data_IF_241707799277
#
_entry.id   IF_241707799277
#
_cell.length_a   1.000
_cell.length_b   1.000
_cell.length_c   1.000
_cell.angle_alpha   90.00
_cell.angle_beta   90.00
_cell.angle_gamma   90.00
#
_symmetry.space_group_name_H-M   'P 1'
#
loop_
_entity.id
_entity.type
_entity.pdbx_description
1 polymer ?
#
# COMPACT_ATOMS: atom_id res chain seq x y z
N UNK A 1 -6.30 -2.50 -13.56
CA UNK A 1 -6.57 -1.60 -12.31
C UNK A 1 -7.40 -2.71 -11.19
N UNK A 2 -6.97 -2.57 -9.73
CA UNK A 2 -7.39 -2.84 -8.54
C UNK A 2 -8.09 -1.97 -7.53
N UNK A 3 -8.52 -1.90 -6.59
CA UNK A 3 -8.64 -1.02 -6.06
C UNK A 3 -8.67 -2.21 -4.31
N UNK A 4 -8.45 -1.15 -3.63
CA UNK A 4 -8.69 -2.03 -1.94
C UNK A 4 -8.60 -1.15 -1.17
N UNK A 5 -9.61 -1.95 0.10
CA UNK A 5 -10.27 -0.93 1.23
C UNK A 5 -10.58 0.66 0.88
N UNK A 6 -10.34 1.75 1.64
CA UNK A 6 -10.53 2.82 1.36
C UNK A 6 -10.02 3.31 0.38
N UNK A 7 -9.96 2.88 -0.86
CA UNK A 7 -8.68 3.66 -1.94
C UNK A 7 -9.15 5.02 -2.21
N UNK A 8 -10.11 5.58 -2.05
CA UNK A 8 -10.53 7.01 -2.26
C UNK A 8 -10.09 7.86 -0.94
N UNK A 9 -9.79 6.92 0.15
CA UNK A 9 -9.37 8.01 1.73
C UNK A 9 -10.71 8.37 2.02
N UNK A 10 -12.02 7.69 1.73
CA UNK A 10 -13.51 8.35 2.59
C UNK A 10 -13.44 7.50 3.97
N UNK A 11 -14.07 8.26 4.82
CA UNK A 11 -13.83 8.00 6.16
C UNK A 11 -12.13 7.55 6.66
N UNK A 12 -11.30 7.84 6.11
CA UNK A 12 -9.89 7.68 6.77
C UNK A 12 -9.99 9.34 7.76
N UNK A 13 -9.44 9.24 9.03
CA UNK A 13 -9.01 10.16 9.83
C UNK A 13 -7.67 10.88 9.31
N UNK A 14 -7.69 12.28 9.15
CA UNK A 14 -6.96 12.90 8.82
C UNK A 14 -6.02 13.71 10.06
N UNK A 15 -4.72 14.01 10.03
CA UNK A 15 -3.90 13.64 8.58
C UNK A 15 -3.74 12.32 8.22
N UNK A 16 -3.39 11.94 7.34
CA UNK A 16 -3.39 10.86 6.13
C UNK A 16 -2.00 10.73 5.79
N UNK A 17 -1.29 9.62 4.93
CA UNK A 17 0.16 9.82 4.47
C UNK A 17 -0.25 8.94 3.23
N UNK A 18 0.26 9.26 1.70
CA UNK A 18 0.33 8.89 0.74
C UNK A 18 1.88 8.30 0.13
N UNK A 19 1.53 7.07 -0.10
CA UNK A 19 2.97 6.19 -0.31
C UNK A 19 2.48 5.93 -1.75
N UNK A 20 3.45 6.75 -2.44
CA UNK A 20 3.31 6.40 -4.54
C UNK A 20 4.36 5.91 -5.13
N UNK A 21 4.32 4.78 -5.79
CA UNK A 21 5.82 4.58 -6.73
C UNK A 21 4.62 4.08 -8.24
N UNK A 22 5.41 5.29 -9.29
CA UNK A 22 4.77 5.07 -10.50
C UNK A 22 5.92 4.66 -11.49
N UNK A 23 5.88 3.64 -12.00
CA UNK A 23 6.69 3.36 -13.19
C UNK A 23 6.41 3.91 -14.64
N UNK A 24 6.73 4.65 -15.14
CA UNK A 24 6.54 5.19 -16.14
C UNK A 24 6.21 4.48 -17.22
N UNK A 25 4.33 4.72 -17.89
CA UNK A 25 4.15 3.13 -18.96
C UNK A 25 3.66 1.57 -18.44
N UNK A 26 4.13 1.55 -17.32
CA UNK A 26 3.95 0.07 -16.43
C UNK A 26 2.99 0.13 -15.68
N UNK A 27 3.01 1.19 -14.17
CA UNK A 27 2.24 0.86 -12.84
C UNK A 27 2.23 1.86 -12.70
N UNK A 28 1.41 2.01 -11.61
CA UNK A 28 1.21 2.75 -10.76
C UNK A 28 0.39 2.25 -9.61
N UNK A 29 0.95 2.80 -8.09
CA UNK A 29 0.81 2.17 -7.02
C UNK A 29 0.30 3.73 -6.37
N UNK A 30 -0.59 3.60 -5.27
CA UNK A 30 -0.88 4.53 -4.32
C UNK A 30 -1.66 4.02 -3.44
N UNK A 31 -0.76 4.31 -2.30
CA UNK A 31 -1.58 3.81 -0.36
C UNK A 31 -1.87 4.87 0.09
N UNK A 32 -2.80 4.58 0.87
CA UNK A 32 -3.36 5.47 1.49
C UNK A 32 -2.75 4.83 3.63
N UNK A 33 -2.06 5.78 4.24
CA UNK A 33 -1.43 4.81 5.19
C UNK A 33 -2.26 6.21 6.55
N UNK A 34 -2.88 5.51 7.47
CA UNK A 34 -2.97 6.39 8.59
C UNK A 34 -2.96 5.25 9.76
N UNK A 35 -2.36 6.14 10.84
CA UNK A 35 -1.71 5.46 12.41
C UNK A 35 -0.82 4.65 12.09
N UNK A 36 0.09 4.69 11.11
CA UNK A 36 0.86 3.07 10.73
C UNK A 36 0.34 2.05 9.91
N UNK A 37 -0.70 2.27 9.48
CA UNK A 37 -1.38 1.08 8.60
C UNK A 37 -2.32 1.49 7.37
N UNK A 38 -2.06 0.36 6.36
CA UNK A 38 -2.45 0.92 5.38
C UNK A 38 -3.81 0.76 5.06
N UNK A 39 -4.63 1.54 4.78
CA UNK A 39 -5.96 1.67 4.83
C UNK A 39 -6.95 1.40 3.38
N UNK A 40 -5.87 1.94 2.43
CA UNK A 40 -6.51 1.21 0.87
C UNK A 40 -5.78 1.59 -0.18
N UNK A 41 -6.06 1.47 -1.32
CA UNK A 41 -4.55 1.36 -2.23
C UNK A 41 -5.48 1.10 -3.66
N UNK A 42 -4.73 1.92 -4.49
CA UNK A 42 -5.02 2.22 -5.62
C UNK A 42 -3.31 1.30 -6.80
N UNK A 43 -4.07 0.31 -7.15
CA UNK A 43 -2.96 -0.47 -8.30
C UNK A 43 -3.61 -0.23 -9.62
N UNK A 44 -2.25 -0.41 -10.12
CA UNK A 44 -2.55 0.03 -11.60
C UNK A 44 -0.96 -0.58 -12.52
N UNK A 45 -1.31 -1.98 -13.60
CA UNK A 45 -0.30 -2.51 -14.39
C UNK A 45 -0.24 -3.93 -13.25
N UNK A 46 1.02 -4.51 -13.72
CA UNK A 46 1.49 -5.49 -13.12
C UNK A 46 2.37 -5.26 -11.61
N UNK A 47 1.55 -5.15 -10.76
CA UNK A 47 2.53 -4.78 -9.47
C UNK A 47 2.68 -5.70 -8.48
N UNK A 48 2.73 -7.15 -8.58
CA UNK A 48 2.88 -8.13 -7.56
C UNK A 48 2.41 -7.70 -6.28
N UNK A 49 1.78 -6.46 -6.04
CA UNK A 49 1.50 -6.49 -4.71
C UNK A 49 0.10 -6.34 -4.03
N UNK A 50 -1.06 -6.99 -5.07
CA UNK A 50 -2.56 -7.09 -4.58
C UNK A 50 -2.67 -8.03 -3.64
N UNK A 51 -2.14 -8.61 -2.85
CA UNK A 51 -2.28 -10.09 -1.94
C UNK A 51 -1.73 -9.10 -0.78
N UNK A 52 -0.54 -9.03 -0.54
CA UNK A 52 0.01 -8.20 0.36
C UNK A 52 -0.61 -7.36 0.47
N UNK A 53 -0.58 -6.26 -0.26
CA UNK A 53 -1.45 -5.14 0.78
C UNK A 53 -2.99 -5.24 0.99
N UNK A 54 -3.61 -6.43 0.29
CA UNK A 54 -5.27 -6.79 0.99
C UNK A 54 -4.70 -7.45 2.36
N UNK A 55 -3.24 -8.26 2.64
CA UNK A 55 -3.56 -9.10 3.97
C UNK A 55 -3.01 -7.67 4.85
N UNK A 56 -2.43 -6.75 4.67
CA UNK A 56 -1.91 -5.92 5.24
C UNK A 56 -2.94 -4.69 5.90
N UNK A 57 -3.92 -4.65 4.71
CA UNK A 57 -5.22 -4.06 5.18
C UNK A 57 -5.90 -4.80 5.72
N UNK A 58 -6.31 -5.87 5.59
CA UNK A 58 -7.12 -6.74 6.60
C UNK A 58 -7.17 -7.46 7.90
N UNK A 59 -5.62 -7.39 7.91
CA UNK A 59 -5.12 -7.60 9.07
C UNK A 59 -4.69 -6.63 10.15
N UNK A 60 -4.64 -5.48 9.26
CA UNK A 60 -4.65 -4.04 9.89
C UNK A 60 -2.73 -3.89 10.31
N UNK A 61 -2.13 -4.77 9.99
CA UNK A 61 -0.92 -4.38 10.30
C UNK A 61 -0.17 -2.87 10.50
N UNK A 62 0.97 -3.01 11.39
CA UNK A 62 1.64 -1.61 11.89
C UNK A 62 2.67 -1.90 10.47
N UNK A 63 2.80 -0.73 9.84
CA UNK A 63 4.36 -0.68 8.45
C UNK A 63 5.04 -0.07 9.05
N UNK A 64 5.04 0.75 10.07
CA UNK A 64 6.34 1.95 10.87
C UNK A 64 7.42 1.18 10.44
N UNK A 65 7.82 0.31 10.59
CA UNK A 65 9.88 0.03 10.61
C UNK A 65 9.84 0.24 9.33
N UNK A 66 9.05 -0.18 7.89
CA UNK A 66 9.21 -1.05 6.73
C UNK A 66 8.86 0.40 5.82
N UNK A 67 8.17 1.07 6.04
CA UNK A 67 7.41 2.43 5.52
C UNK A 67 8.34 2.76 4.58
N UNK A 68 9.67 3.25 4.77
CA UNK A 68 10.35 3.70 3.60
C UNK A 68 10.64 2.78 2.23
N UNK A 69 10.82 1.43 2.56
CA UNK A 69 11.23 0.81 1.25
C UNK A 69 9.97 -0.14 1.28
N UNK A 70 8.89 -0.02 1.77
CA UNK A 70 7.69 -0.82 1.36
C UNK A 70 7.08 -0.72 -0.11
N UNK A 71 7.28 0.43 -0.91
CA UNK A 71 6.89 -0.23 -2.17
C UNK A 71 8.20 0.18 -3.49
N UNK A 72 9.92 -0.48 -2.78
CA UNK A 72 10.55 -0.62 -2.94
C UNK A 72 10.30 -1.90 -3.92
N UNK A 73 10.74 -1.84 -5.15
CA UNK A 73 10.36 -3.14 -6.30
C UNK A 73 11.42 -4.46 -5.80
N UNK A 74 12.81 -3.88 -5.52
CA UNK A 74 13.77 -4.83 -5.20
C UNK A 74 13.75 -5.47 -3.68
N UNK A 75 12.66 -4.92 -2.85
CA UNK A 75 12.07 -5.56 -1.56
C UNK A 75 10.91 -6.52 -1.60
N UNK A 76 11.06 -7.55 -1.31
CA UNK A 76 10.23 -8.79 -1.12
C UNK A 76 9.17 -8.41 -0.10
N UNK A 77 8.31 -7.42 0.08
CA UNK A 77 7.12 -6.95 1.40
C UNK A 77 6.82 -8.14 2.28
N UNK A 78 6.41 -9.27 1.55
CA UNK A 78 5.83 -10.52 2.28
C UNK A 78 6.63 -10.88 3.63
N UNK A 79 8.48 -10.93 3.49
CA UNK A 79 9.42 -11.27 4.21
C UNK A 79 9.29 -10.39 5.52
N UNK A 80 8.79 -9.61 5.59
CA UNK A 80 8.77 -8.51 7.03
C UNK A 80 7.64 -9.15 7.30
N UNK A 81 6.42 -9.98 7.57
CA UNK A 81 5.63 -10.27 7.80
C UNK A 81 5.10 -11.32 8.26
N UNK A 82 6.07 -12.33 8.14
CA UNK A 82 6.29 -14.09 8.10
C UNK A 82 6.46 -14.24 9.67
#
# INVERSE_FOLDING_TARGET
VIFLGRFNGEGVEKPFRILLRITKDTEYVKLIVANGRIQGAVLVGETDLEETIENLILNQIDISQVEEGLLDPDIEVADYFD
#
